data_IF_188463746765
#
_entry.id   IF_188463746765
#
_cell.length_a   1.000
_cell.length_b   1.000
_cell.length_c   1.000
_cell.angle_alpha   90.00
_cell.angle_beta   90.00
_cell.angle_gamma   90.00
#
_symmetry.space_group_name_H-M   'P 1'
#
loop_
_entity.id
_entity.type
_entity.pdbx_description
1 polymer ?
#
# COMPACT_ATOMS: atom_id res chain seq x y z
N UNK A 1 1.23 7.91 -13.05
CA UNK A 1 1.72 6.35 -12.39
C UNK A 1 0.44 5.96 -11.95
N UNK A 2 0.33 4.67 -12.31
CA UNK A 2 -1.37 3.63 -11.90
C UNK A 2 -1.92 4.32 -10.49
N UNK A 3 -0.76 4.50 -9.69
CA UNK A 3 -0.99 4.57 -8.08
C UNK A 3 -2.15 6.12 -8.12
N UNK A 4 -1.55 7.08 -8.44
CA UNK A 4 -2.24 8.21 -8.65
C UNK A 4 -3.96 7.76 -8.89
N UNK A 5 -4.46 7.15 -10.17
CA UNK A 5 -5.79 6.45 -10.57
C UNK A 5 -6.14 5.99 -9.13
N UNK A 6 -5.59 5.01 -8.57
CA UNK A 6 -6.33 3.78 -7.74
C UNK A 6 -6.30 4.93 -6.20
N UNK A 7 -5.80 6.02 -5.91
CA UNK A 7 -5.83 6.48 -5.05
C UNK A 7 -7.29 7.79 -4.71
N UNK A 8 -6.91 8.05 -6.29
CA UNK A 8 -7.76 9.19 -6.56
C UNK A 8 -9.67 8.45 -6.37
N UNK A 9 -9.94 7.30 -6.82
CA UNK A 9 -10.91 6.29 -7.16
C UNK A 9 -11.46 5.89 -5.51
N UNK A 10 -10.29 5.58 -5.28
CA UNK A 10 -10.73 5.21 -3.48
C UNK A 10 -10.94 6.63 -2.67
N UNK A 11 -10.37 7.56 -2.93
CA UNK A 11 -10.78 8.84 -2.23
C UNK A 11 -12.18 9.33 -2.69
N UNK A 12 -12.88 8.88 -4.11
CA UNK A 12 -14.34 9.25 -4.05
C UNK A 12 -15.12 8.39 -3.81
N UNK A 13 -14.83 7.16 -3.58
CA UNK A 13 -15.89 6.42 -2.98
C UNK A 13 -16.53 6.30 -1.66
N UNK A 14 -17.97 6.20 -2.42
CA UNK A 14 -18.73 6.66 -0.92
C UNK A 14 -19.17 5.28 -0.46
N UNK A 15 -17.89 5.18 1.08
CA UNK A 15 -18.48 4.17 2.16
C UNK A 15 -18.53 4.85 3.53
N UNK A 16 -18.63 3.59 4.31
CA UNK A 16 -18.75 4.09 5.81
C UNK A 16 -17.67 4.84 6.54
N UNK A 17 -16.10 4.27 5.81
CA UNK A 17 -15.02 5.26 6.48
C UNK A 17 -14.44 5.66 5.56
N UNK A 18 -14.86 6.11 4.80
CA UNK A 18 -14.43 7.38 3.91
C UNK A 18 -13.35 8.28 3.89
N UNK A 19 -14.24 9.05 4.93
CA UNK A 19 -13.59 10.30 5.44
C UNK A 19 -12.45 9.89 6.38
N UNK A 20 -12.52 8.46 7.28
CA UNK A 20 -11.45 8.04 8.63
C UNK A 20 -9.95 8.25 7.39
N UNK A 21 -10.54 7.35 6.06
CA UNK A 21 -9.55 6.94 5.29
C UNK A 21 -8.48 8.49 4.81
N UNK A 22 -9.30 9.55 3.67
CA UNK A 22 -9.06 10.79 3.69
C UNK A 22 -8.44 11.19 4.34
N UNK A 23 -8.54 11.27 6.18
CA UNK A 23 -7.62 11.94 6.88
C UNK A 23 -6.43 10.97 7.54
N UNK A 24 -6.70 9.83 7.50
CA UNK A 24 -5.81 8.63 7.85
C UNK A 24 -4.07 9.02 7.18
N UNK A 25 -3.07 8.70 8.16
CA UNK A 25 -1.85 8.88 7.69
C UNK A 25 -1.24 7.56 6.77
N UNK A 26 -0.50 8.12 5.72
CA UNK A 26 0.63 6.98 4.85
C UNK A 26 1.47 6.29 6.41
N UNK A 27 1.41 5.15 6.26
CA UNK A 27 2.71 4.54 7.49
C UNK A 27 3.96 3.93 6.42
N UNK A 28 5.10 4.12 6.66
CA UNK A 28 6.27 3.80 5.81
C UNK A 28 6.62 1.93 6.28
N UNK A 29 6.49 1.47 5.59
CA UNK A 29 7.18 -0.28 5.14
C UNK A 29 7.72 -0.74 4.69
N UNK A 30 8.78 -1.32 5.92
CA UNK A 30 9.80 -2.11 5.04
C UNK A 30 9.61 -3.72 5.41
N UNK A 31 10.08 -4.64 4.81
CA UNK A 31 10.42 -5.64 5.06
C UNK A 31 10.58 -6.22 5.91
N UNK A 32 11.77 -5.78 6.09
CA UNK A 32 12.83 -5.98 7.58
C UNK A 32 12.83 -5.17 8.02
N UNK A 33 12.78 -5.08 9.59
CA UNK A 33 13.39 -3.00 10.07
C UNK A 33 15.11 -2.64 9.95
N UNK A 34 15.74 -3.42 9.98
CA UNK A 34 17.17 -3.17 9.63
C UNK A 34 17.68 -3.03 7.75
N UNK A 35 16.22 -3.52 7.14
CA UNK A 35 16.38 -2.76 5.88
C UNK A 35 16.56 -1.38 5.72
N UNK A 36 17.68 -0.81 4.61
CA UNK A 36 18.16 0.78 4.80
C UNK A 36 16.99 1.39 3.36
N UNK A 37 16.66 0.48 2.87
CA UNK A 37 15.48 0.55 1.87
C UNK A 37 14.06 0.40 2.31
N UNK A 38 13.37 1.55 1.82
CA UNK A 38 11.52 1.56 2.58
C UNK A 38 11.29 0.89 1.10
N UNK A 39 10.47 -0.26 1.39
CA UNK A 39 9.47 -0.95 0.53
C UNK A 39 8.42 -0.25 0.01
N UNK A 40 7.63 0.18 1.07
CA UNK A 40 6.31 1.07 0.45
C UNK A 40 5.92 1.72 1.48
N UNK A 41 5.00 1.85 1.20
CA UNK A 41 3.55 2.60 1.92
C UNK A 41 2.47 2.05 2.21
N UNK A 42 2.00 1.79 3.96
CA UNK A 42 1.11 1.30 3.97
C UNK A 42 -0.22 2.04 4.51
N UNK A 43 -1.52 2.12 4.23
CA UNK A 43 -2.77 2.56 4.74
C UNK A 43 -3.32 1.60 5.26
N UNK A 44 -4.20 1.87 6.11
CA UNK A 44 -4.84 0.70 6.59
C UNK A 44 -6.23 1.78 7.58
N UNK A 45 -7.48 1.62 7.27
CA UNK A 45 -8.39 1.94 7.67
C UNK A 45 -10.12 0.41 7.49
N UNK A 46 -10.33 0.48 8.73
CA UNK A 46 -11.50 -0.70 9.22
C UNK A 46 -10.27 -1.87 8.36
N UNK A 47 -11.25 -2.34 7.50
CA UNK A 47 -11.26 -3.56 6.40
C UNK A 47 -10.22 -3.49 5.44
N UNK A 48 -9.82 -2.06 4.67
CA UNK A 48 -9.58 -2.06 3.81
C UNK A 48 -8.07 -1.18 3.63
N UNK A 49 -7.34 -2.10 3.21
CA UNK A 49 -5.49 -1.58 3.12
C UNK A 49 -5.02 -1.38 1.80
N UNK A 50 -4.53 -0.08 2.03
CA UNK A 50 -3.83 -0.16 0.26
C UNK A 50 -2.11 0.17 0.72
N UNK A 51 -1.92 -0.60 0.12
CA UNK A 51 -0.17 -0.78 -0.10
C UNK A 51 0.68 -0.33 -1.63
N UNK A 52 1.34 0.77 -1.33
CA UNK A 52 1.70 1.25 -2.46
C UNK A 52 3.39 0.74 -2.47
N UNK A 53 4.14 0.03 -3.30
CA UNK A 53 5.28 -0.85 -3.41
C UNK A 53 6.32 0.21 -4.26
N UNK A 54 7.49 1.03 -3.55
CA UNK A 54 8.24 1.41 -4.43
C UNK A 54 8.94 0.38 -4.81
N UNK A 55 9.46 1.07 -6.41
CA UNK A 55 10.32 0.83 -7.05
C UNK A 55 9.55 -0.20 -8.50
N UNK A 56 8.58 -0.89 -8.26
CA UNK A 56 7.56 -1.57 -8.91
C UNK A 56 6.97 -1.10 -9.82
N UNK A 57 6.87 -1.81 -11.23
CA UNK A 57 6.12 -0.93 -12.26
C UNK A 57 4.46 -1.70 -12.07
N UNK A 58 3.74 -2.49 -13.36
CA UNK A 58 2.45 -2.61 -13.44
C UNK A 58 2.59 -4.20 -13.11
N UNK A 59 4.11 -4.87 -12.96
CA UNK A 59 3.70 -6.29 -12.30
C UNK A 59 4.90 -6.67 -10.88
N UNK A 60 4.12 -5.96 -9.97
CA UNK A 60 4.97 -6.10 -8.47
C UNK A 60 5.53 -7.67 -8.16
N UNK A 61 4.95 -8.64 -8.24
CA UNK A 61 5.24 -10.17 -8.14
C UNK A 61 7.18 -10.30 -8.98
N UNK A 62 7.31 -9.38 -10.10
CA UNK A 62 8.41 -9.92 -10.83
C UNK A 62 9.28 -8.24 -10.78
N UNK A 63 8.47 -7.48 -10.40
CA UNK A 63 9.59 -5.94 -10.10
C UNK A 63 9.92 -6.03 -8.51
N UNK A 64 9.45 -6.75 -7.69
CA UNK A 64 9.69 -6.02 -5.97
C UNK A 64 9.02 -7.49 -5.57
N UNK A 65 9.89 -8.81 -5.84
CA UNK A 65 9.13 -10.34 -5.08
C UNK A 65 9.36 -10.18 -3.93
N UNK A 66 10.19 -9.79 -3.22
CA UNK A 66 10.70 -9.61 -2.21
C UNK A 66 9.54 -8.82 -1.14
N UNK A 67 9.06 -7.61 -1.63
CA UNK A 67 8.00 -6.77 -0.86
C UNK A 67 6.94 -7.55 -1.31
N UNK A 68 6.48 -8.39 -2.50
CA UNK A 68 5.11 -8.84 -2.57
C UNK A 68 4.82 -10.08 -1.72
N UNK A 69 5.96 -10.82 -1.80
CA UNK A 69 5.52 -11.70 -0.62
C UNK A 69 5.66 -11.94 1.04
N UNK A 70 6.14 -10.70 1.46
CA UNK A 70 6.08 -9.82 2.98
C UNK A 70 4.62 -9.70 3.04
N UNK A 71 4.31 -8.95 1.66
CA UNK A 71 2.35 -8.37 1.65
C UNK A 71 1.50 -9.61 1.73
N UNK A 72 1.99 -10.35 0.78
CA UNK A 72 1.30 -11.84 0.90
C UNK A 72 1.12 -12.37 2.32
N UNK A 73 2.40 -13.09 2.86
CA UNK A 73 2.34 -13.26 4.60
C UNK A 73 1.79 -12.53 5.62
N UNK A 74 1.82 -10.56 5.32
CA UNK A 74 1.17 -10.68 6.29
C UNK A 74 -0.54 -10.67 6.10
N UNK A 75 -1.24 -10.42 5.39
CA UNK A 75 -2.05 -10.43 4.81
C UNK A 75 -3.17 -11.34 4.09
N UNK A 76 -2.76 -12.40 4.38
CA UNK A 76 -3.11 -13.91 3.56
C UNK A 76 -2.69 -14.93 4.98
#
# INVERSE_FOLDING_TARGET
SAESLTLNWISDLQWSHSNEYKNATRQIWKVDSRDDQIAGYIKIVSKLMLASIRNAGHMVPTDQPRAMFDLLKRFI
#
